data_IF_944382347312
#
_entry.id   IF_944382347312
#
_cell.length_a   1.000
_cell.length_b   1.000
_cell.length_c   1.000
_cell.angle_alpha   90.00
_cell.angle_beta   90.00
_cell.angle_gamma   90.00
#
_symmetry.space_group_name_H-M   'P 1'
#
loop_
_entity.id
_entity.type
_entity.pdbx_description
1 polymer ?
#
# COMPACT_ATOMS: atom_id res chain seq x y z
N UNK A 1 47.23 27.24 -83.88
CA UNK A 1 47.48 28.42 -84.11
C UNK A 1 46.31 29.32 -82.77
N UNK A 2 47.18 29.17 -81.69
CA UNK A 2 47.29 30.23 -80.60
C UNK A 2 46.16 31.18 -80.26
N UNK A 3 45.27 31.77 -79.26
CA UNK A 3 46.08 31.79 -77.94
C UNK A 3 44.85 31.53 -76.74
N UNK A 4 45.68 31.34 -75.85
CA UNK A 4 45.18 31.30 -74.21
C UNK A 4 44.68 33.08 -74.04
N UNK A 5 43.75 32.76 -72.76
CA UNK A 5 43.74 34.15 -72.26
C UNK A 5 43.28 33.90 -70.63
N UNK A 6 43.68 33.71 -69.68
CA UNK A 6 43.11 33.37 -68.40
C UNK A 6 42.64 34.57 -67.92
N UNK A 7 41.36 34.12 -67.02
CA UNK A 7 41.03 35.04 -65.65
C UNK A 7 39.71 34.13 -65.28
N UNK A 8 40.07 34.20 -64.00
CA UNK A 8 38.54 34.12 -63.06
C UNK A 8 38.94 32.95 -61.70
N UNK A 9 40.03 33.93 -60.98
CA UNK A 9 40.19 32.98 -60.07
C UNK A 9 40.56 33.55 -58.26
N UNK A 10 39.10 34.24 -58.59
CA UNK A 10 39.37 35.10 -57.65
C UNK A 10 37.58 35.45 -56.37
N UNK A 11 37.04 34.87 -57.21
CA UNK A 11 35.40 34.84 -56.95
C UNK A 11 34.91 34.12 -55.68
N UNK A 12 35.76 33.00 -55.52
CA UNK A 12 35.42 32.00 -54.82
C UNK A 12 35.39 31.21 -53.44
N UNK A 13 36.01 32.59 -53.04
CA UNK A 13 36.92 32.51 -51.38
C UNK A 13 36.13 33.21 -50.15
N UNK A 14 35.06 34.07 -50.79
CA UNK A 14 34.19 34.93 -49.69
C UNK A 14 32.91 34.32 -49.59
N UNK A 15 32.37 33.39 -49.99
CA UNK A 15 30.77 32.58 -50.09
C UNK A 15 30.95 31.89 -49.11
N UNK A 16 32.34 30.86 -48.20
CA UNK A 16 31.96 29.94 -47.17
C UNK A 16 32.37 30.56 -45.40
N UNK A 17 32.16 32.08 -45.30
CA UNK A 17 32.66 32.35 -44.25
C UNK A 17 30.80 33.07 -43.58
N UNK A 18 30.27 32.41 -43.76
CA UNK A 18 28.98 33.09 -43.61
C UNK A 18 27.73 31.79 -43.59
N UNK A 19 28.15 30.28 -43.33
CA UNK A 19 27.19 29.41 -43.01
C UNK A 19 27.54 28.79 -41.83
N UNK A 20 28.30 29.71 -40.91
CA UNK A 20 29.09 29.07 -39.70
C UNK A 20 28.43 29.67 -38.08
N UNK A 21 26.98 30.10 -37.85
CA UNK A 21 26.71 31.11 -37.16
C UNK A 21 24.92 30.54 -37.13
N UNK A 22 24.62 29.80 -37.48
CA UNK A 22 23.18 29.13 -36.88
C UNK A 22 22.60 27.72 -36.46
N UNK A 23 23.49 27.61 -35.32
CA UNK A 23 23.55 26.64 -34.47
C UNK A 23 22.92 26.60 -33.42
N UNK A 24 21.59 27.85 -33.49
CA UNK A 24 20.74 27.74 -32.03
C UNK A 24 19.75 26.15 -32.39
N UNK A 25 20.43 24.96 -32.07
CA UNK A 25 19.22 23.86 -31.57
C UNK A 25 18.35 24.07 -30.69
N UNK A 26 17.50 24.61 -30.91
CA UNK A 26 15.89 24.18 -29.71
C UNK A 26 16.01 23.09 -29.16
N UNK A 27 16.68 22.98 -28.31
CA UNK A 27 16.34 21.76 -27.36
C UNK A 27 14.81 21.16 -27.10
N UNK A 28 13.74 20.28 -27.75
CA UNK A 28 13.09 20.32 -27.45
C UNK A 28 12.93 19.60 -26.07
N UNK A 29 12.97 20.16 -24.74
CA UNK A 29 12.72 19.67 -23.77
C UNK A 29 12.04 20.27 -22.61
N UNK A 30 10.94 19.67 -22.15
CA UNK A 30 10.49 20.23 -20.88
C UNK A 30 11.38 21.13 -19.81
N UNK A 31 11.22 22.60 -19.56
CA UNK A 31 12.25 23.26 -18.56
C UNK A 31 12.28 22.48 -16.85
N UNK A 32 12.43 21.53 -16.49
CA UNK A 32 12.64 20.75 -14.99
C UNK A 32 13.50 22.01 -14.32
N UNK A 33 12.96 22.32 -13.33
CA UNK A 33 13.50 23.06 -12.08
C UNK A 33 14.96 22.60 -12.12
N UNK A 34 16.29 23.26 -11.89
CA UNK A 34 17.35 22.82 -11.28
C UNK A 34 17.60 22.12 -10.13
N UNK A 35 18.32 21.32 -10.02
CA UNK A 35 18.65 21.01 -8.55
C UNK A 35 19.04 22.17 -7.70
N UNK A 36 17.97 22.92 -6.56
CA UNK A 36 18.47 23.46 -5.37
C UNK A 36 19.71 23.29 -4.42
N UNK A 37 20.83 24.34 -3.93
CA UNK A 37 21.34 23.64 -2.89
C UNK A 37 20.66 23.47 -1.37
N UNK A 38 20.16 21.86 -1.26
CA UNK A 38 19.54 21.26 -0.23
C UNK A 38 20.25 22.01 0.98
N UNK A 39 21.45 22.76 1.11
CA UNK A 39 22.37 22.63 2.24
C UNK A 39 21.57 24.14 3.24
N UNK A 40 21.36 25.04 1.99
CA UNK A 40 20.35 26.29 2.47
C UNK A 40 19.06 25.88 3.14
N UNK A 41 18.40 24.69 2.96
CA UNK A 41 17.10 24.29 3.76
C UNK A 41 17.72 24.82 5.26
N UNK A 42 15.97 25.03 5.78
CA UNK A 42 15.79 24.99 7.17
C UNK A 42 15.20 23.90 7.62
N UNK A 43 16.17 22.92 7.79
CA UNK A 43 15.54 21.19 7.90
C UNK A 43 14.98 20.75 9.52
N UNK A 44 15.53 21.88 10.67
CA UNK A 44 15.44 21.61 12.16
C UNK A 44 16.19 20.79 12.32
N UNK A 45 15.86 20.24 12.91
CA UNK A 45 16.66 18.83 14.01
C UNK A 45 16.68 17.56 13.47
N UNK A 46 15.72 17.56 12.06
CA UNK A 46 16.13 16.21 11.06
C UNK A 46 16.84 15.77 10.54
N UNK A 47 17.60 14.95 10.32
CA UNK A 47 18.76 14.15 10.08
C UNK A 47 18.22 13.87 8.43
N UNK A 48 19.06 14.91 7.56
CA UNK A 48 19.08 14.52 5.92
C UNK A 48 20.00 14.00 5.20
N UNK A 49 21.15 13.40 5.71
CA UNK A 49 22.38 12.45 5.58
C UNK A 49 21.85 11.34 4.76
N UNK A 50 22.56 10.55 3.87
CA UNK A 50 22.22 9.27 4.14
C UNK A 50 22.32 8.40 4.44
N UNK A 51 21.18 7.31 4.93
CA UNK A 51 21.54 6.35 6.48
C UNK A 51 21.11 5.05 5.56
N UNK A 52 21.41 4.05 6.44
CA UNK A 52 20.43 2.56 5.74
C UNK A 52 20.42 1.73 7.49
N UNK A 53 19.19 1.09 7.19
CA UNK A 53 18.42 0.44 8.57
C UNK A 53 19.49 -1.18 7.99
N UNK A 54 19.52 -1.75 9.47
CA UNK A 54 19.80 -3.21 9.35
C UNK A 54 19.21 -4.20 8.55
N UNK A 55 20.35 -4.94 7.78
CA UNK A 55 19.55 -5.32 6.85
C UNK A 55 18.85 -6.81 6.98
N UNK A 56 18.97 -7.40 7.84
CA UNK A 56 18.23 -8.50 8.77
C UNK A 56 17.25 -8.39 9.69
N UNK A 57 16.50 -8.97 9.82
CA UNK A 57 15.24 -8.81 10.44
C UNK A 57 15.52 -9.65 11.87
N UNK A 58 15.77 -10.42 12.05
CA UNK A 58 16.29 -11.56 13.10
C UNK A 58 15.13 -11.67 13.55
N UNK A 59 14.43 -11.70 15.22
CA UNK A 59 13.17 -11.70 15.45
C UNK A 59 12.02 -11.38 15.22
N UNK A 60 12.15 -10.07 14.14
CA UNK A 60 11.31 -9.48 13.72
C UNK A 60 10.81 -10.23 12.37
N UNK A 61 11.19 -11.17 11.74
CA UNK A 61 11.23 -11.50 9.89
C UNK A 61 9.41 -12.14 10.38
N UNK A 62 8.97 -13.04 11.12
CA UNK A 62 7.68 -13.21 11.43
C UNK A 62 6.30 -12.26 11.04
N UNK A 63 7.27 -10.78 11.49
CA UNK A 63 6.08 -9.81 11.43
C UNK A 63 6.71 -9.09 10.13
N UNK A 64 7.86 -9.31 9.25
CA UNK A 64 8.10 -8.72 7.67
C UNK A 64 7.30 -9.39 7.23
N UNK A 65 7.20 -10.60 7.32
CA UNK A 65 6.25 -12.05 6.46
C UNK A 65 5.10 -11.62 6.40
N UNK A 66 4.24 -11.18 7.58
CA UNK A 66 2.95 -10.84 7.89
C UNK A 66 2.74 -9.33 7.38
N UNK A 67 3.87 -8.45 7.13
CA UNK A 67 3.67 -7.18 5.99
C UNK A 67 3.68 -7.56 4.70
N UNK A 68 4.53 -8.44 4.30
CA UNK A 68 4.55 -9.19 2.67
C UNK A 68 3.39 -9.61 2.54
N UNK A 69 2.67 -10.23 2.89
CA UNK A 69 1.47 -10.84 3.11
C UNK A 69 -0.09 -10.13 2.45
N UNK A 70 0.33 -8.78 3.08
CA UNK A 70 -0.37 -7.61 2.36
C UNK A 70 -0.56 -7.96 1.12
N UNK A 71 0.24 -8.45 0.47
CA UNK A 71 0.01 -8.34 -1.29
C UNK A 71 -0.47 -10.17 -1.45
N UNK A 72 -0.69 -10.84 -0.54
CA UNK A 72 -1.10 -12.39 -0.80
C UNK A 72 -3.06 -12.34 -0.53
N UNK A 73 -3.38 -11.60 0.20
CA UNK A 73 -5.17 -11.05 0.39
C UNK A 73 -5.28 -10.18 -0.53
N UNK A 74 -6.19 -11.00 -1.09
CA UNK A 74 -7.57 -9.98 -2.36
C UNK A 74 -7.91 -8.49 -1.52
N UNK A 75 -8.26 -7.74 -2.23
CA UNK A 75 -8.84 -6.59 -1.96
C UNK A 75 -9.86 -6.87 -2.06
N UNK A 76 -11.12 -6.31 -1.59
CA UNK A 76 -12.40 -6.75 -1.16
C UNK A 76 -13.14 -6.20 -3.28
N UNK A 77 -12.42 -5.11 -3.63
CA UNK A 77 -13.18 -4.22 -5.08
C UNK A 77 -12.64 -5.54 -5.64
N UNK A 78 -11.68 -6.31 -5.93
CA UNK A 78 -10.93 -7.41 -6.83
C UNK A 78 -12.21 -8.49 -6.91
N UNK A 79 -12.81 -8.83 -5.33
CA UNK A 79 -13.55 -9.85 -5.32
C UNK A 79 -14.89 -9.43 -5.94
N UNK A 80 -15.35 -8.28 -5.97
CA UNK A 80 -16.84 -7.38 -6.71
C UNK A 80 -16.24 -6.26 -6.45
N UNK A 81 -16.99 -5.26 -7.57
CA UNK A 81 -16.67 -4.00 -7.99
C UNK A 81 -17.62 -2.77 -7.24
N UNK A 82 -18.63 -3.42 -6.18
CA UNK A 82 -19.39 -2.90 -5.76
C UNK A 82 -18.83 -2.85 -4.50
N UNK A 83 -17.98 -3.69 -3.65
CA UNK A 83 -17.55 -3.95 -2.90
C UNK A 83 -16.40 -2.21 -2.64
N UNK A 84 -16.45 -1.15 -2.47
CA UNK A 84 -15.54 -0.07 -3.09
C UNK A 84 -15.12 0.45 -2.01
N UNK A 85 -15.25 0.19 -0.62
CA UNK A 85 -15.05 0.98 0.26
C UNK A 85 -14.22 0.05 1.49
N UNK A 86 -13.06 0.13 1.40
CA UNK A 86 -11.75 -0.26 2.27
C UNK A 86 -12.33 -0.09 4.20
N UNK A 87 -12.17 -1.35 4.00
CA UNK A 87 -12.58 -1.06 5.91
C UNK A 87 -11.06 -1.61 6.48
N UNK A 88 -10.08 -1.28 5.88
CA UNK A 88 -8.57 -1.40 6.63
C UNK A 88 -8.50 -2.91 6.39
N UNK A 89 -6.87 -3.11 7.05
CA UNK A 89 -6.42 -4.53 6.94
C UNK A 89 -5.47 -4.47 8.10
N UNK A 90 -5.08 -5.92 8.53
CA UNK A 90 -4.24 -6.25 9.79
C UNK A 90 -3.26 -7.44 9.47
N UNK A 91 -1.63 -7.01 9.36
CA UNK A 91 -0.75 -8.44 10.21
C UNK A 91 -1.23 -9.03 11.57
N UNK A 92 -1.39 -10.20 11.40
CA UNK A 92 -1.80 -11.13 12.52
C UNK A 92 -0.09 -12.08 12.88
N UNK A 93 0.16 -11.50 13.36
CA UNK A 93 1.79 -11.49 13.92
C UNK A 93 1.39 -13.24 14.86
N UNK A 94 0.72 -13.03 15.69
CA UNK A 94 0.39 -14.52 16.16
C UNK A 94 -1.14 -14.77 16.58
N UNK A 95 -1.87 -16.03 17.36
CA UNK A 95 -2.91 -16.50 17.07
C UNK A 95 -3.63 -15.81 17.84
N UNK A 96 -3.36 -14.94 19.21
CA UNK A 96 -4.07 -13.78 19.90
C UNK A 96 -4.32 -12.68 18.92
N UNK A 97 -3.55 -12.00 18.41
CA UNK A 97 -4.20 -10.98 17.17
C UNK A 97 -5.19 -11.79 16.27
N UNK A 98 -5.08 -12.90 15.68
CA UNK A 98 -5.57 -13.60 15.06
C UNK A 98 -7.57 -13.35 15.40
N UNK A 99 -7.52 -14.14 16.09
CA UNK A 99 -8.83 -13.87 17.35
C UNK A 99 -10.00 -12.33 16.92
N UNK A 100 -9.09 -11.60 16.35
CA UNK A 100 -9.53 -9.98 16.39
C UNK A 100 -10.71 -10.35 14.87
N UNK A 101 -9.75 -11.56 14.26
CA UNK A 101 -10.62 -11.69 12.86
C UNK A 101 -11.59 -13.00 12.55
N UNK A 102 -11.08 -14.03 13.54
CA UNK A 102 -11.61 -15.30 13.64
C UNK A 102 -12.69 -15.70 15.36
N UNK A 103 -12.97 -16.80 15.04
CA UNK A 103 -14.20 -16.96 16.78
C UNK A 103 -13.10 -17.28 17.67
N UNK A 104 -13.12 -16.55 18.98
CA UNK A 104 -12.13 -16.61 20.15
C UNK A 104 -11.81 -18.42 20.20
N UNK A 105 -12.97 -18.87 19.86
CA UNK A 105 -12.45 -20.28 19.65
C UNK A 105 -11.39 -21.15 18.96
N UNK A 106 -11.24 -20.28 18.07
CA UNK A 106 -10.07 -20.47 17.25
C UNK A 106 -8.20 -20.52 17.67
N UNK A 107 -8.43 -19.22 18.73
CA UNK A 107 -6.98 -19.53 19.28
C UNK A 107 -5.94 -20.51 19.69
N UNK A 108 -6.88 -21.80 20.57
CA UNK A 108 -6.29 -22.84 20.86
C UNK A 108 -5.64 -23.93 19.61
N UNK A 109 -6.36 -23.62 18.34
CA UNK A 109 -6.35 -24.06 17.05
C UNK A 109 -4.99 -23.73 16.62
N UNK A 110 -4.84 -22.49 16.16
CA UNK A 110 -4.16 -21.62 15.66
C UNK A 110 -2.00 -21.99 16.47
N UNK A 111 -2.28 -22.01 18.23
CA UNK A 111 -1.32 -22.15 18.79
C UNK A 111 -0.59 -23.78 18.40
N UNK A 112 -1.88 -24.62 18.58
CA UNK A 112 -1.90 -26.10 18.33
C UNK A 112 -1.24 -26.36 17.20
N UNK A 113 -1.77 -25.71 15.96
CA UNK A 113 -0.78 -25.75 14.40
C UNK A 113 -0.10 -24.94 14.53
N UNK A 114 0.62 -24.49 15.31
CA UNK A 114 1.90 -23.15 15.02
C UNK A 114 1.64 -22.64 13.89
N UNK A 115 0.35 -21.95 13.63
CA UNK A 115 0.21 -20.49 12.83
C UNK A 115 1.67 -19.87 13.19
N UNK A 116 2.40 -19.73 11.65
CA UNK A 116 3.38 -18.88 11.15
C UNK A 116 3.31 -17.83 11.57
N UNK A 117 1.59 -16.87 10.82
CA UNK A 117 2.01 -15.39 10.24
C UNK A 117 0.18 -15.36 9.71
N UNK A 118 -0.34 -14.11 9.65
CA UNK A 118 -1.36 -14.15 9.16
C UNK A 118 -1.79 -12.79 8.62
N UNK A 119 -2.66 -12.42 7.15
CA UNK A 119 -3.09 -11.34 7.10
C UNK A 119 -4.68 -10.98 6.85
N UNK A 120 -5.45 -10.48 7.25
CA UNK A 120 -6.50 -9.39 7.24
C UNK A 120 -7.00 -8.58 6.58
N UNK A 121 -7.73 -8.59 5.72
CA UNK A 121 -8.43 -6.93 5.08
C UNK A 121 -9.96 -7.40 4.84
N UNK A 122 -10.77 -6.02 4.73
CA UNK A 122 -12.29 -6.21 4.87
C UNK A 122 -12.27 -5.29 4.09
N UNK A 123 -13.78 -5.04 3.39
CA UNK A 123 -14.07 -3.94 2.99
C UNK A 123 -16.24 -4.39 2.51
N UNK A 124 -16.71 -2.96 1.59
CA UNK A 124 -18.06 -3.35 1.93
C UNK A 124 -18.59 -2.14 0.85
N UNK A 125 -20.03 -2.83 0.31
CA UNK A 125 -20.30 -1.50 -0.67
C UNK A 125 -20.82 -0.24 -0.19
N UNK A 126 -21.41 -0.25 1.08
CA UNK A 126 -21.38 0.98 1.64
C UNK A 126 -20.31 1.31 2.86
N UNK A 127 -20.05 2.67 3.29
CA UNK A 127 -19.19 3.63 4.32
C UNK A 127 -19.75 2.80 5.26
N UNK A 128 -18.96 2.54 6.65
CA UNK A 128 -19.65 2.58 7.82
C UNK A 128 -20.32 3.77 8.30
N UNK A 129 -21.77 3.59 9.38
CA UNK A 129 -22.16 4.66 9.80
C UNK A 129 -21.13 5.26 10.37
N UNK A 130 -21.39 7.07 10.73
CA UNK A 130 -20.36 7.46 11.89
C UNK A 130 -20.92 6.73 13.53
N UNK A 131 -19.51 6.97 13.91
CA UNK A 131 -19.58 6.27 15.27
C UNK A 131 -19.23 4.63 15.14
N UNK A 132 -19.88 3.99 13.78
CA UNK A 132 -19.99 2.34 14.12
C UNK A 132 -18.73 1.90 13.45
N UNK A 133 -18.17 0.67 13.96
CA UNK A 133 -17.13 -0.03 13.47
C UNK A 133 -17.63 -1.47 12.27
N UNK A 134 -19.45 -1.35 12.61
CA UNK A 134 -19.56 -3.01 11.47
C UNK A 134 -20.53 -2.45 10.64
N UNK A 135 -20.30 -2.82 9.75
CA UNK A 135 -21.51 -2.87 8.17
C UNK A 135 -22.79 -2.83 8.76
N UNK A 136 -23.71 -1.75 8.17
CA UNK A 136 -25.30 -2.18 8.37
C UNK A 136 -25.66 -3.07 7.63
N UNK A 137 -27.00 -3.52 8.31
CA UNK A 137 -27.68 -5.02 8.14
C UNK A 137 -28.01 -5.51 6.41
N UNK A 138 -28.01 -4.05 6.00
CA UNK A 138 -28.41 -4.06 4.35
C UNK A 138 -27.55 -4.17 3.51
N UNK A 139 -25.65 -3.97 4.19
CA UNK A 139 -24.73 -3.81 3.56
C UNK A 139 -24.22 -5.40 3.08
N UNK A 140 -23.68 -5.23 1.65
CA UNK A 140 -22.70 -7.06 1.57
C UNK A 140 -21.21 -6.15 1.73
N UNK A 141 -20.64 -6.85 2.83
CA UNK A 141 -19.41 -6.90 3.24
C UNK A 141 -18.85 -8.19 3.27
N UNK A 142 -17.23 -8.18 3.27
CA UNK A 142 -16.18 -9.01 3.26
C UNK A 142 -15.30 -8.95 3.82
N UNK A 143 -14.98 -9.98 4.76
CA UNK A 143 -13.03 -10.03 4.88
C UNK A 143 -12.69 -11.69 4.75
N UNK A 144 -11.43 -11.24 4.50
CA UNK A 144 -10.86 -11.64 4.28
C UNK A 144 -9.32 -12.58 4.84
N UNK A 145 -9.08 -13.73 5.25
CA UNK A 145 -8.20 -13.69 6.45
C UNK A 145 -7.05 -14.95 5.76
N UNK A 146 -5.78 -14.91 5.31
CA UNK A 146 -4.80 -15.58 4.78
C UNK A 146 -4.30 -15.83 6.34
N UNK A 147 -3.89 -17.23 7.04
CA UNK A 147 -3.11 -18.04 7.90
C UNK A 147 -2.18 -19.11 7.11
N UNK A 148 -1.02 -18.67 7.50
CA UNK A 148 0.53 -19.10 7.05
C UNK A 148 0.27 -20.33 8.06
N UNK A 149 1.06 -21.36 7.82
CA UNK A 149 1.22 -22.32 8.89
C UNK A 149 2.90 -23.08 8.49
N UNK A 150 3.72 -24.06 9.09
CA UNK A 150 4.55 -24.55 8.59
C UNK A 150 4.81 -25.20 7.35
N UNK A 151 3.18 -26.23 7.22
CA UNK A 151 3.49 -26.77 5.94
C UNK A 151 1.89 -27.14 5.64
N UNK A 152 1.87 -27.93 4.48
CA UNK A 152 0.50 -28.33 3.82
C UNK A 152 -0.96 -29.00 4.92
N UNK A 153 0.23 -30.15 5.61
CA UNK A 153 -0.47 -30.90 6.27
C UNK A 153 -1.08 -30.01 7.90
N UNK A 154 -0.71 -29.51 8.30
CA UNK A 154 -0.82 -28.35 9.42
C UNK A 154 -1.60 -27.65 8.71
N UNK A 155 -1.97 -26.96 7.79
CA UNK A 155 -2.76 -25.79 7.22
C UNK A 155 -4.35 -26.97 7.04
N UNK A 156 -4.14 -28.04 6.11
CA UNK A 156 -5.17 -29.14 6.18
C UNK A 156 -5.85 -28.88 7.09
N UNK A 157 -5.26 -29.79 8.38
CA UNK A 157 -5.84 -30.13 9.67
C UNK A 157 -6.19 -28.73 10.40
N UNK A 158 -5.70 -27.55 10.35
CA UNK A 158 -5.94 -26.62 11.37
C UNK A 158 -7.17 -25.78 10.44
N UNK A 159 -7.66 -25.97 8.64
CA UNK A 159 -8.83 -25.70 8.11
C UNK A 159 -10.42 -26.56 8.69
N UNK A 160 -10.02 -28.23 9.49
CA UNK A 160 -11.09 -28.72 9.28
C UNK A 160 -11.03 -28.68 10.87
N UNK A 161 -10.49 -28.51 11.96
CA UNK A 161 -10.58 -27.97 13.44
C UNK A 161 -11.06 -26.49 13.77
N UNK A 162 -10.65 -25.45 12.57
CA UNK A 162 -11.20 -24.20 12.87
C UNK A 162 -12.27 -24.17 12.17
N UNK A 163 -12.74 -24.62 11.30
CA UNK A 163 -14.71 -25.16 10.74
C UNK A 163 -15.20 -25.79 11.98
N UNK A 164 -14.36 -27.04 12.62
CA UNK A 164 -15.44 -27.89 13.53
C UNK A 164 -15.46 -27.09 15.19
N UNK A 165 -14.56 -26.21 15.50
CA UNK A 165 -14.95 -24.94 16.38
C UNK A 165 -16.00 -24.16 16.27
N UNK A 166 -15.74 -23.10 15.10
CA UNK A 166 -16.84 -22.40 14.58
C UNK A 166 -18.33 -22.75 14.76
N UNK A 167 -18.36 -23.94 13.43
CA UNK A 167 -19.50 -24.52 13.69
C UNK A 167 -20.26 -24.90 15.38
N UNK A 168 -19.73 -25.56 15.53
CA UNK A 168 -19.71 -25.79 16.96
C UNK A 168 -20.28 -24.92 17.95
N UNK A 169 -19.88 -23.16 17.87
CA UNK A 169 -20.22 -22.53 18.59
C UNK A 169 -22.25 -22.28 18.81
N UNK A 170 -22.36 -22.42 17.78
CA UNK A 170 -24.37 -22.89 18.01
C UNK A 170 -24.88 -24.07 17.43
N UNK A 171 -25.57 -24.65 17.71
CA UNK A 171 -26.40 -25.69 17.80
C UNK A 171 -27.31 -25.37 16.42
N UNK A 172 -27.44 -24.17 15.88
CA UNK A 172 -28.49 -23.96 15.00
C UNK A 172 -27.60 -23.49 13.37
N UNK A 173 -26.52 -23.62 13.89
CA UNK A 173 -24.86 -23.83 12.88
C UNK A 173 -25.61 -24.90 11.86
N UNK A 174 -25.16 -24.60 10.33
CA UNK A 174 -25.31 -25.18 9.46
C UNK A 174 -24.44 -25.58 8.57
N UNK A 175 -23.91 -26.73 8.12
CA UNK A 175 -23.16 -27.01 6.62
C UNK A 175 -23.25 -26.65 5.53
N UNK A 176 -22.78 -25.86 4.79
CA UNK A 176 -23.21 -25.91 3.23
C UNK A 176 -21.90 -26.38 2.38
N UNK A 177 -22.60 -26.26 0.76
CA UNK A 177 -21.42 -27.22 0.03
C UNK A 177 -21.50 -26.07 -1.64
N UNK A 178 -20.13 -25.59 -1.66
CA UNK A 178 -19.64 -25.58 -2.79
C UNK A 178 -19.53 -26.15 -3.83
N UNK A 179 -20.25 -26.24 -4.68
CA UNK A 179 -20.03 -27.20 -6.20
C UNK A 179 -18.66 -26.91 -6.46
N UNK A 180 -18.51 -25.14 -6.40
CA UNK A 180 -17.28 -25.08 -7.19
C UNK A 180 -16.17 -25.50 -6.39
N UNK A 181 -15.76 -25.30 -4.69
CA UNK A 181 -14.96 -25.58 -4.40
C UNK A 181 -15.25 -26.84 -2.79
N UNK A 182 -16.05 -27.65 -3.35
CA UNK A 182 -15.95 -28.87 -2.82
C UNK A 182 -15.54 -29.18 -1.71
N UNK A 183 -13.88 -28.97 -1.69
CA UNK A 183 -12.95 -29.16 -0.44
C UNK A 183 -12.85 -28.16 0.47
N UNK A 184 -13.84 -26.83 0.65
CA UNK A 184 -14.28 -25.48 1.25
C UNK A 184 -15.34 -26.03 2.22
N UNK A 185 -14.57 -25.50 3.25
CA UNK A 185 -15.90 -25.71 4.75
C UNK A 185 -16.23 -24.76 4.64
N UNK A 186 -17.90 -24.61 4.38
CA UNK A 186 -18.82 -23.40 4.60
C UNK A 186 -20.09 -23.54 5.44
N UNK A 187 -20.38 -22.95 6.29
CA UNK A 187 -21.38 -22.79 7.33
C UNK A 187 -21.85 -21.29 7.67
N UNK A 188 -23.25 -21.66 8.12
CA UNK A 188 -24.34 -20.45 8.02
C UNK A 188 -25.16 -20.93 9.10
N UNK A 189 -25.62 -20.02 9.66
CA UNK A 189 -26.87 -20.30 10.08
C UNK A 189 -27.89 -19.72 9.90
N UNK A 190 -29.41 -20.68 9.43
CA UNK A 190 -30.31 -20.31 8.64
C UNK A 190 -31.13 -19.21 9.29
N UNK A 191 -31.66 -18.04 8.82
CA UNK A 191 -32.17 -16.71 9.15
C UNK A 191 -30.97 -15.84 9.37
N UNK A 192 -29.97 -16.05 9.26
CA UNK A 192 -28.99 -15.50 9.16
C UNK A 192 -27.97 -14.89 7.81
N UNK A 193 -28.35 -13.94 7.94
CA UNK A 193 -27.39 -13.09 6.27
C UNK A 193 -26.13 -13.30 6.30
N UNK A 194 -25.35 -13.97 6.79
CA UNK A 194 -23.85 -14.46 6.49
C UNK A 194 -23.71 -15.99 6.47
N UNK A 195 -22.45 -16.16 6.05
CA UNK A 195 -21.68 -17.28 5.86
C UNK A 195 -20.24 -17.28 6.34
N UNK A 196 -19.22 -18.26 7.02
CA UNK A 196 -18.01 -18.00 7.23
C UNK A 196 -17.90 -19.56 6.29
N UNK A 197 -16.73 -19.18 6.09
CA UNK A 197 -15.62 -20.35 5.14
C UNK A 197 -14.36 -20.60 5.54
N UNK A 198 -13.67 -21.93 5.33
CA UNK A 198 -12.39 -22.20 5.97
C UNK A 198 -12.04 -23.15 4.07
N UNK A 199 -10.76 -23.16 3.75
CA UNK A 199 -10.00 -23.40 2.79
C UNK A 199 -8.57 -23.63 2.62
N UNK A 200 -8.56 -24.65 2.92
CA UNK A 200 -6.79 -24.95 3.13
C UNK A 200 -6.48 -25.23 1.72
N UNK A 201 -5.40 -24.15 1.47
CA UNK A 201 -4.72 -23.80 0.00
C UNK A 201 -2.74 -24.04 0.24
N UNK A 202 -2.13 -25.20 -0.01
CA UNK A 202 -0.98 -25.11 0.55
C UNK A 202 -0.48 -25.18 2.08
N UNK A 203 0.13 -24.20 1.99
CA UNK A 203 0.71 -24.37 3.74
C UNK A 203 -0.16 -22.99 4.22
N UNK A 204 -1.48 -22.50 3.32
CA UNK A 204 -2.50 -21.26 4.09
C UNK A 204 -3.78 -22.05 3.93
N UNK A 205 -4.75 -21.37 5.39
CA UNK A 205 -5.69 -21.69 5.26
C UNK A 205 -6.71 -19.84 4.97
N UNK A 206 -7.43 -20.08 4.17
CA UNK A 206 -7.96 -18.94 3.45
C UNK A 206 -9.25 -19.33 4.71
N UNK A 207 -9.75 -17.98 5.67
CA UNK A 207 -10.84 -17.66 6.25
C UNK A 207 -11.88 -16.80 5.34
N UNK A 208 -12.60 -16.58 5.21
CA UNK A 208 -13.85 -16.14 4.62
C UNK A 208 -14.93 -15.56 5.99
N UNK A 209 -15.48 -14.14 5.90
CA UNK A 209 -16.83 -13.85 6.45
C UNK A 209 -17.65 -13.45 5.49
N UNK A 210 -18.68 -13.38 4.71
CA UNK A 210 -19.45 -12.70 3.75
C UNK A 210 -20.92 -12.46 4.38
N UNK A 211 -20.97 -10.97 4.47
CA UNK A 211 -22.66 -10.57 4.65
C UNK A 211 -23.03 -10.14 3.58
N UNK A 212 -24.50 -10.06 3.24
CA UNK A 212 -25.40 -9.95 2.37
C UNK A 212 -26.45 -9.64 3.27
N UNK A 213 -27.33 -8.36 2.20
CA UNK A 213 -28.88 -7.92 2.73
C UNK A 213 -29.74 -9.08 3.18
N UNK A 214 -30.17 -10.25 2.82
CA UNK A 214 -30.59 -11.03 2.62
C UNK A 214 -29.80 -12.40 3.22
N UNK A 215 -30.57 -13.24 3.95
CA UNK A 215 -30.30 -14.77 4.52
C UNK A 215 -30.78 -15.82 3.14
N UNK A 216 -30.28 -15.57 2.38
CA UNK A 216 -30.19 -16.67 0.92
C UNK A 216 -29.18 -17.21 0.84
N UNK A 217 -28.73 -18.82 1.03
CA UNK A 217 -28.22 -19.31 0.99
C UNK A 217 -27.31 -20.02 -0.01
N UNK A 218 -27.99 -19.73 -1.20
CA UNK A 218 -27.39 -20.19 -2.69
C UNK A 218 -26.98 -18.53 -2.90
N UNK A 219 -26.99 -17.57 -2.54
CA UNK A 219 -26.49 -16.30 -2.84
C UNK A 219 -25.47 -15.90 -1.72
N UNK A 220 -25.28 -16.83 -0.56
CA UNK A 220 -24.69 -16.86 0.05
C UNK A 220 -23.37 -17.57 -0.71
N UNK A 221 -23.70 -18.88 -0.78
CA UNK A 221 -22.42 -19.51 -1.17
C UNK A 221 -21.91 -19.24 -2.49
N UNK A 222 -22.96 -18.76 -3.43
CA UNK A 222 -22.31 -17.68 -4.83
C UNK A 222 -21.41 -16.92 -4.66
N UNK A 223 -21.45 -16.10 -3.28
CA UNK A 223 -20.66 -15.05 -2.89
C UNK A 223 -19.27 -15.41 -2.14
N UNK A 224 -19.38 -16.51 -1.46
CA UNK A 224 -18.36 -17.18 -1.02
C UNK A 224 -17.30 -17.78 -2.14
N UNK A 225 -17.83 -18.41 -3.15
CA UNK A 225 -17.26 -18.56 -4.36
C UNK A 225 -16.69 -18.09 -5.17
N UNK A 226 -17.23 -16.64 -5.35
CA UNK A 226 -16.65 -15.68 -5.87
C UNK A 226 -15.31 -15.26 -4.89
N UNK A 227 -15.67 -15.24 -3.79
CA UNK A 227 -14.32 -14.68 -2.68
C UNK A 227 -13.25 -15.16 -2.70
N UNK A 228 -13.19 -16.76 -2.57
CA UNK A 228 -12.35 -17.86 -3.29
C UNK A 228 -11.64 -17.56 -4.14
N UNK A 229 -12.76 -17.26 -5.41
CA UNK A 229 -11.43 -17.17 -6.22
C UNK A 229 -10.74 -16.51 -6.94
N UNK A 230 -11.30 -14.80 -6.56
CA UNK A 230 -10.12 -13.97 -6.38
C UNK A 230 -9.10 -13.77 -5.30
N UNK A 231 -9.24 -14.56 -4.13
CA UNK A 231 -8.71 -15.19 -2.88
C UNK A 231 -6.85 -16.21 -3.43
N UNK A 232 -7.47 -16.97 -4.06
CA UNK A 232 -6.61 -18.24 -4.80
C UNK A 232 -6.13 -17.25 -5.82
N UNK A 233 -6.48 -16.99 -6.80
CA UNK A 233 -5.63 -16.01 -8.01
C UNK A 233 -4.73 -15.14 -7.07
N UNK A 234 -5.09 -14.59 -6.52
CA UNK A 234 -4.12 -13.61 -5.76
C UNK A 234 -2.87 -14.53 -5.26
N UNK A 235 -3.42 -15.34 -4.43
CA UNK A 235 -2.26 -16.18 -3.67
C UNK A 235 -1.35 -16.91 -4.75
N UNK A 236 -1.46 -17.23 -5.58
CA UNK A 236 -1.01 -18.03 -7.16
C UNK A 236 0.19 -16.83 -7.23
N UNK A 237 0.00 -15.52 -6.57
CA UNK A 237 1.14 -14.72 -7.04
C UNK A 237 1.86 -14.28 -6.00
N UNK A 238 1.50 -14.57 -4.94
CA UNK A 238 2.08 -14.43 -3.76
C UNK A 238 3.39 -15.42 -3.58
N UNK A 239 4.56 -15.30 -3.23
CA UNK A 239 6.16 -16.58 -3.08
C UNK A 239 6.30 -16.23 -1.41
N UNK A 240 5.47 -17.01 -0.70
CA UNK A 240 6.06 -17.30 0.61
C UNK A 240 7.62 -17.40 0.65
N UNK A 241 7.99 -16.48 2.03
CA UNK A 241 9.77 -16.95 2.34
C UNK A 241 9.81 -18.19 2.73
N UNK A 242 10.44 -19.02 2.28
CA UNK A 242 11.06 -20.36 3.14
C UNK A 242 11.04 -20.40 4.76
N UNK A 243 9.95 -20.80 5.32
CA UNK A 243 9.98 -20.55 7.16
C UNK A 243 11.59 -20.56 7.56
N UNK A 244 12.81 -21.53 7.05
CA UNK A 244 13.95 -20.96 7.22
C UNK A 244 14.71 -19.94 7.33
N UNK A 245 14.20 -19.12 6.18
CA UNK A 245 14.76 -17.66 5.80
C UNK A 245 14.48 -16.24 6.28
N UNK A 246 13.20 -16.89 7.01
CA UNK A 246 12.21 -15.58 7.39
C UNK A 246 12.94 -14.50 8.40
N UNK A 247 13.81 -15.05 9.24
CA UNK A 247 15.13 -14.44 10.23
C UNK A 247 16.15 -13.49 9.10
N UNK A 248 16.39 -14.24 8.14
CA UNK A 248 17.34 -12.97 7.00
C UNK A 248 16.31 -12.26 6.16
N UNK A 249 15.13 -11.82 6.45
CA UNK A 249 14.05 -10.52 5.71
C UNK A 249 14.74 -9.75 5.86
N UNK A 250 15.25 -9.00 4.89
CA UNK A 250 15.75 -7.41 4.71
C UNK A 250 14.91 -6.39 5.76
N UNK A 251 14.77 -5.79 6.44
CA UNK A 251 13.91 -4.78 7.29
C UNK A 251 13.63 -3.47 5.81
N UNK A 252 14.41 -3.12 5.38
CA UNK A 252 14.56 -2.12 4.28
C UNK A 252 15.04 -2.58 3.18
N UNK A 253 14.83 -3.54 2.13
CA UNK A 253 15.28 -4.39 0.94
C UNK A 253 15.51 -3.41 -0.28
N UNK A 254 15.03 -2.33 -0.26
CA UNK A 254 15.72 -1.42 -1.19
C UNK A 254 15.85 -0.18 -0.74
N UNK A 255 16.18 0.45 0.67
CA UNK A 255 16.60 1.80 1.05
C UNK A 255 15.43 2.47 0.80
N UNK A 256 14.21 2.06 0.99
CA UNK A 256 13.16 3.08 0.73
C UNK A 256 12.29 3.42 2.47
N UNK A 257 12.73 2.51 3.43
CA UNK A 257 12.34 3.55 4.96
C UNK A 257 13.58 4.79 4.89
N UNK A 258 14.62 4.14 4.77
CA UNK A 258 16.24 4.99 4.96
C UNK A 258 15.82 6.89 4.13
N UNK A 259 14.85 6.67 3.17
CA UNK A 259 14.45 7.81 3.19
C UNK A 259 12.61 8.34 3.20
N UNK A 260 12.49 8.03 4.31
CA UNK A 260 11.93 8.38 5.12
C UNK A 260 12.11 9.40 6.08
N UNK A 261 11.61 10.81 5.89
CA UNK A 261 12.07 11.54 7.57
C UNK A 261 11.65 11.47 8.56
N UNK A 262 12.17 11.32 9.60
CA UNK A 262 12.09 10.87 10.83
C UNK A 262 13.13 11.58 11.69
N UNK A 263 12.98 11.67 12.89
CA UNK A 263 13.89 12.78 13.86
C UNK A 263 14.99 11.66 14.63
N UNK A 264 14.06 10.37 15.07
CA UNK A 264 15.38 9.37 15.23
C UNK A 264 15.31 8.90 14.48
N UNK A 265 16.70 8.10 13.90
CA UNK A 265 16.78 6.88 13.27
C UNK A 265 17.04 5.64 13.93
N UNK A 266 17.66 5.60 15.10
CA UNK A 266 18.19 4.47 15.62
C UNK A 266 17.20 3.94 16.57
N UNK A 267 16.33 4.12 17.18
CA UNK A 267 15.07 3.57 17.78
C UNK A 267 13.92 3.09 16.87
N UNK A 268 13.72 3.46 15.55
CA UNK A 268 12.96 2.56 14.96
C UNK A 268 12.93 0.48 14.79
N UNK A 269 12.03 -0.25 14.70
CA UNK A 269 11.94 -1.41 14.72
C UNK A 269 10.52 -2.11 13.81
N UNK A 270 10.86 -2.97 13.18
CA UNK A 270 9.83 -3.06 12.24
C UNK A 270 8.45 -3.02 13.11
N UNK A 271 7.48 -2.62 12.67
CA UNK A 271 6.09 -1.84 13.05
C UNK A 271 5.11 -2.11 11.89
N UNK A 272 4.28 -3.12 11.54
CA UNK A 272 3.18 -3.06 10.62
C UNK A 272 2.45 -1.55 10.78
N UNK A 273 2.13 -1.05 11.62
CA UNK A 273 1.35 0.36 11.87
C UNK A 273 2.38 1.69 11.59
N UNK A 274 3.63 1.56 12.28
CA UNK A 274 4.56 2.66 11.98
C UNK A 274 6.17 2.71 11.22
N UNK A 275 6.59 1.38 11.09
CA UNK A 275 7.65 1.31 10.92
C UNK A 275 7.81 0.05 9.72
N UNK A 276 6.78 -0.05 8.39
CA UNK A 276 6.56 -0.76 7.42
C UNK A 276 7.20 -1.20 5.78
N UNK A 277 7.37 -1.29 4.90
CA UNK A 277 7.39 -1.74 3.64
C UNK A 277 6.26 -2.10 3.06
N UNK A 278 4.99 -1.38 2.54
CA UNK A 278 4.17 -2.46 1.80
C UNK A 278 4.18 -2.33 0.74
N UNK A 279 3.36 -3.04 -0.46
CA UNK A 279 2.85 -2.83 -1.50
C UNK A 279 1.48 -1.85 -1.87
N UNK A 280 0.75 -2.48 -2.92
CA UNK A 280 -0.14 -1.46 -3.30
C UNK A 280 -1.39 -2.38 -2.88
N UNK A 281 -1.52 -3.28 -2.04
CA UNK A 281 -2.93 -4.02 -1.52
C UNK A 281 -3.12 -3.04 -0.56
N UNK A 282 -2.16 -3.11 0.38
CA UNK A 282 -2.19 -1.59 1.81
C UNK A 282 -2.71 -0.74 1.32
N UNK A 283 -2.34 -0.08 0.45
CA UNK A 283 -3.23 1.83 0.24
C UNK A 283 -4.30 1.21 -0.19
N UNK A 284 -4.93 0.41 -0.68
CA UNK A 284 -6.51 -0.41 -1.90
C UNK A 284 -7.09 0.02 -0.44
N UNK A 285 -6.82 -1.39 0.22
CA UNK A 285 -7.62 -1.65 1.63
C UNK A 285 -8.00 -0.59 2.56
N UNK A 286 -7.35 0.79 2.68
CA UNK A 286 -7.68 1.53 3.04
C UNK A 286 -7.98 2.77 2.77
N UNK A 287 -8.62 2.55 1.24
CA UNK A 287 -9.27 3.60 0.94
C UNK A 287 -10.95 3.59 0.26
N UNK A 288 -11.27 4.71 0.83
CA UNK A 288 -12.44 4.64 0.67
C UNK A 288 -13.60 4.28 -0.24
N UNK A 289 -12.55 5.00 -1.79
CA UNK A 289 -12.80 3.94 -3.34
C UNK A 289 -11.88 3.16 -3.37
N UNK A 290 -11.97 2.04 -3.26
CA UNK A 290 -10.63 1.19 -3.89
C UNK A 290 -10.52 1.06 -5.21
N UNK A 291 -11.63 0.96 -6.15
CA UNK A 291 -10.95 1.37 -7.45
C UNK A 291 -10.82 2.29 -7.71
N UNK A 292 -11.05 3.30 -7.11
CA UNK A 292 -10.59 5.04 -7.55
C UNK A 292 -8.81 4.90 -7.12
N UNK A 293 -8.42 4.01 -5.96
CA UNK A 293 -7.30 4.02 -5.91
C UNK A 293 -6.87 3.47 -6.58
N UNK A 294 -7.00 1.95 -6.83
CA UNK A 294 -6.08 1.31 -7.82
C UNK A 294 -6.34 1.86 -9.08
N UNK A 295 -6.93 2.21 -10.02
CA UNK A 295 -6.70 3.27 -10.87
C UNK A 295 -5.21 4.24 -10.57
N UNK A 296 -5.31 5.28 -9.85
CA UNK A 296 -4.34 6.15 -9.18
C UNK A 296 -2.48 5.41 -9.01
N UNK A 297 -2.97 4.28 -8.88
CA UNK A 297 -1.78 3.33 -8.55
C UNK A 297 -1.12 3.23 -9.66
N UNK A 298 -2.26 2.48 -10.20
CA UNK A 298 -2.07 2.18 -12.24
C UNK A 298 -1.27 3.35 -13.00
N UNK A 299 -1.98 4.17 -13.09
CA UNK A 299 -1.75 5.36 -13.83
C UNK A 299 -0.23 6.29 -13.15
N UNK A 300 0.18 6.00 -11.79
CA UNK A 300 1.23 7.09 -11.68
C UNK A 300 2.21 5.64 -11.92
N UNK A 301 2.05 4.61 -11.91
CA UNK A 301 2.77 3.22 -11.70
C UNK A 301 3.59 3.01 -10.42
N UNK A 302 2.70 2.84 -9.57
CA UNK A 302 3.39 3.22 -8.27
C UNK A 302 3.85 1.97 -8.13
N UNK A 303 5.48 1.72 -7.44
CA UNK A 303 5.68 0.26 -6.72
C UNK A 303 5.22 -0.09 -5.17
N UNK A 304 5.98 1.19 -4.35
CA UNK A 304 5.35 0.03 -3.09
C UNK A 304 5.97 1.85 -2.17
N UNK A 305 5.00 2.00 -0.94
CA UNK A 305 5.70 2.86 0.01
C UNK A 305 5.76 2.14 1.23
N UNK A 306 7.04 2.96 2.01
CA UNK A 306 7.44 2.93 3.27
C UNK A 306 6.48 4.02 4.44
N UNK A 307 6.73 3.62 5.28
CA UNK A 307 5.79 4.35 6.27
C UNK A 307 7.12 4.27 7.92
N UNK A 308 7.45 5.49 8.37
CA UNK A 308 8.09 5.92 9.33
C UNK A 308 7.49 7.18 10.11
N UNK A 309 7.03 6.90 11.60
CA UNK A 309 6.88 7.84 12.26
C UNK A 309 6.40 8.85 11.77
N UNK A 310 5.04 8.61 11.19
CA UNK A 310 3.51 9.18 10.53
C UNK A 310 3.90 9.92 9.41
N UNK A 311 5.45 9.81 8.79
CA UNK A 311 5.78 9.98 7.28
C UNK A 311 5.99 8.98 6.22
N UNK A 312 5.80 9.04 5.59
CA UNK A 312 6.04 8.16 4.09
C UNK A 312 6.23 8.72 2.71
N UNK A 313 7.22 7.48 2.37
CA UNK A 313 8.20 7.95 1.07
C UNK A 313 7.14 6.58 -0.14
N UNK A 314 6.31 6.88 -0.99
CA UNK A 314 6.12 6.11 -2.26
C UNK A 314 7.14 6.52 -3.56
N UNK A 315 7.70 4.97 -3.69
CA UNK A 315 8.15 4.98 -5.12
C UNK A 315 7.46 4.37 -6.18
N UNK A 316 7.38 5.94 -7.49
CA UNK A 316 6.49 5.44 -8.70
C UNK A 316 7.84 4.88 -9.37
N UNK A 317 7.29 4.01 -10.73
CA UNK A 317 8.10 3.46 -11.68
C UNK A 317 9.45 4.71 -12.48
N UNK A 318 8.73 5.34 -12.53
CA UNK A 318 9.34 6.63 -13.40
C UNK A 318 8.56 8.10 -12.71
N UNK A 319 9.71 9.28 -13.18
CA UNK A 319 9.22 10.79 -12.81
C UNK A 319 7.94 11.11 -13.41
N UNK A 320 7.66 10.69 -14.07
CA UNK A 320 6.27 11.12 -14.82
C UNK A 320 5.13 10.38 -13.59
N UNK A 321 5.17 10.26 -13.50
CA UNK A 321 4.27 9.47 -12.14
C UNK A 321 4.21 9.96 -10.64
N UNK A 322 4.77 10.76 -10.36
CA UNK A 322 5.09 11.77 -8.70
C UNK A 322 3.98 12.14 -8.63
N UNK A 323 4.21 13.59 -9.86
CA UNK A 323 2.82 14.43 -9.87
C UNK A 323 1.52 13.93 -10.35
N UNK A 324 1.29 12.53 -10.62
CA UNK A 324 0.07 11.40 -10.92
C UNK A 324 -0.02 11.48 -9.61
N UNK A 325 0.98 10.80 -8.93
CA UNK A 325 0.52 10.12 -7.57
C UNK A 325 0.30 11.30 -6.09
N UNK A 326 0.84 12.43 -6.23
CA UNK A 326 0.71 13.99 -5.89
C UNK A 326 -0.97 14.25 -5.79
N UNK A 327 -1.28 14.52 -6.95
CA UNK A 327 -2.60 15.04 -7.61
C UNK A 327 -4.07 13.86 -7.08
N UNK A 328 -3.50 12.69 -7.29
CA UNK A 328 -4.35 11.88 -6.77
C UNK A 328 -4.55 11.84 -5.06
N UNK A 329 -3.21 11.76 -4.56
CA UNK A 329 -3.21 11.82 -2.64
C UNK A 329 -3.69 13.18 -1.92
N UNK A 330 -3.61 14.35 -2.95
CA UNK A 330 -4.71 15.98 -2.36
C UNK A 330 -5.78 15.27 -2.49
N UNK A 331 -6.48 14.85 -3.94
CA UNK A 331 -8.07 14.61 -4.16
C UNK A 331 -8.79 13.48 -3.26
N UNK A 332 -7.34 12.94 -2.77
CA UNK A 332 -8.12 11.79 -1.67
C UNK A 332 -8.40 12.00 -0.18
N UNK A 333 -7.11 13.19 -0.42
CA UNK A 333 -7.43 13.82 1.15
C UNK A 333 -9.34 14.92 1.12
N UNK A 334 -9.57 14.83 0.38
CA UNK A 334 -11.00 15.12 0.24
C UNK A 334 -10.98 16.71 1.17
N UNK A 335 -12.76 16.89 1.18
CA UNK A 335 -13.22 18.08 1.32
C UNK A 335 -12.77 19.05 3.14
N UNK A 336 -12.26 18.22 3.81
CA UNK A 336 -11.29 18.35 4.98
C UNK A 336 -10.30 18.76 5.05
N UNK A 337 -9.67 19.57 4.24
CA UNK A 337 -8.57 19.96 3.97
C UNK A 337 -8.13 21.01 2.57
N UNK A 338 -7.93 22.30 3.19
CA UNK A 338 -8.13 23.04 2.29
C UNK A 338 -6.39 23.50 1.54
N UNK A 339 -5.71 23.87 0.87
CA UNK A 339 -4.78 23.97 -0.06
C UNK A 339 -3.63 25.35 1.26
N UNK A 340 -2.83 25.24 1.66
CA UNK A 340 -2.06 26.45 2.13
C UNK A 340 -0.52 26.40 1.41
N UNK A 341 0.02 27.45 1.37
CA UNK A 341 1.51 27.89 0.74
C UNK A 341 2.39 27.06 1.58
N UNK A 342 2.78 26.22 0.56
CA UNK A 342 4.58 25.65 0.47
C UNK A 342 5.51 26.25 0.90
N UNK A 343 6.19 25.63 1.88
CA UNK A 343 7.80 26.51 1.44
C UNK A 343 8.33 27.12 0.12
N UNK A 344 8.61 28.21 -0.20
CA UNK A 344 8.61 28.85 -0.94
C UNK A 344 10.31 28.19 -1.75
N UNK A 345 11.12 27.58 -0.79
CA UNK A 345 12.99 26.80 -1.08
C UNK A 345 12.88 25.60 -1.18
N UNK A 346 11.45 25.24 -1.56
CA UNK A 346 11.41 23.66 -1.84
C UNK A 346 10.64 22.85 -3.31
N UNK A 347 11.01 22.87 -3.98
CA UNK A 347 10.68 23.08 -5.52
C UNK A 347 9.37 21.94 -5.66
N UNK A 348 8.04 21.86 -6.17
CA UNK A 348 7.22 21.35 -6.52
C UNK A 348 5.91 20.78 -5.17
N UNK A 349 6.72 20.95 -3.81
CA UNK A 349 5.44 20.82 -2.84
C UNK A 349 4.53 21.33 -3.02
N UNK A 350 3.89 20.53 -2.22
CA UNK A 350 2.08 21.04 -2.28
C UNK A 350 1.72 20.54 -0.47
N UNK A 351 1.19 21.66 -0.72
CA UNK A 351 0.61 21.46 1.09
C UNK A 351 -0.90 21.51 1.69
N UNK A 352 -1.19 21.28 2.52
CA UNK A 352 -2.76 21.04 3.04
C UNK A 352 -3.17 21.25 4.58
N UNK A 353 -3.72 21.93 4.68
CA UNK A 353 -4.20 22.50 6.01
C UNK A 353 -5.82 21.83 6.70
N UNK A 354 -5.99 21.39 7.71
CA UNK A 354 -7.06 21.17 7.94
C UNK A 354 -7.95 21.90 8.25
N UNK A 355 -8.98 21.75 7.86
CA UNK A 355 -10.18 22.91 7.61
C UNK A 355 -11.34 22.93 9.05
N UNK A 356 -12.66 23.70 9.18
CA UNK A 356 -13.33 22.96 9.97
C UNK A 356 -14.17 22.14 9.81
N UNK A 357 -14.24 21.05 8.64
CA UNK A 357 -14.73 20.04 8.40
C UNK A 357 -14.48 18.92 8.41
N UNK A 358 -12.62 18.86 8.90
CA UNK A 358 -11.89 17.83 9.24
C UNK A 358 -11.77 17.26 11.01
N UNK A 359 -11.63 16.05 11.54
CA UNK A 359 -11.85 15.84 12.79
C UNK A 359 -10.04 15.87 13.52
N UNK A 360 -9.52 17.04 13.99
CA UNK A 360 -8.37 17.49 14.36
C UNK A 360 -7.76 16.04 15.72
N UNK A 361 -8.95 15.24 16.07
CA UNK A 361 -8.42 14.08 17.03
C UNK A 361 -8.34 12.93 16.27
N UNK A 362 -7.90 12.52 14.99
CA UNK A 362 -7.78 11.87 14.19
C UNK A 362 -6.99 11.90 12.77
N UNK A 363 -7.12 13.52 12.33
CA UNK A 363 -6.74 14.19 11.27
C UNK A 363 -5.67 15.04 11.57
N UNK A 364 -4.03 14.88 11.46
CA UNK A 364 -3.17 15.81 11.64
C UNK A 364 -3.02 17.29 10.57
N UNK A 365 -3.46 18.32 11.13
CA UNK A 365 -3.63 19.74 11.41
C UNK A 365 -2.67 19.87 9.48
N UNK A 366 -1.43 19.46 9.57
CA UNK A 366 -0.70 19.53 7.72
C UNK A 366 -0.60 18.83 8.01
N UNK A 367 -0.52 18.82 6.08
CA UNK A 367 0.06 17.80 5.43
C UNK A 367 0.66 18.26 4.55
N UNK A 368 2.23 17.54 3.62
CA UNK A 368 2.75 18.16 2.88
C UNK A 368 2.89 16.65 1.87
N UNK A 369 2.86 17.26 0.87
CA UNK A 369 3.56 16.32 -0.78
C UNK A 369 4.48 17.11 -1.22
N UNK A 370 5.81 15.99 -1.55
CA UNK A 370 7.03 16.26 -1.71
C UNK A 370 7.79 15.31 -2.96
N UNK A 371 7.27 15.89 -3.72
CA UNK A 371 8.25 15.10 -4.91
C UNK A 371 9.23 15.26 -5.28
N UNK A 372 10.15 14.04 -5.85
CA UNK A 372 11.52 14.06 -5.84
C UNK A 372 11.87 13.29 -6.74
N UNK A 373 12.36 13.34 -8.34
CA UNK A 373 12.33 12.37 -9.30
C UNK A 373 10.89 11.62 -9.51
N UNK A 374 11.70 10.14 -8.76
CA UNK A 374 10.72 8.89 -9.04
C UNK A 374 9.85 8.65 -7.30
N UNK A 375 9.71 9.78 -6.22
CA UNK A 375 9.80 9.28 -5.21
C UNK A 375 8.38 10.33 -4.78
N UNK A 376 7.66 10.19 -3.76
CA UNK A 376 6.84 10.98 -3.17
C UNK A 376 6.60 10.93 -1.83
N UNK A 377 7.54 12.05 -0.71
CA UNK A 377 7.42 12.15 0.25
C UNK A 377 5.79 12.79 0.69
N UNK A 378 5.24 12.25 1.65
CA UNK A 378 4.34 12.24 2.47
C UNK A 378 4.55 12.85 3.94
N UNK A 379 4.34 13.99 4.41
CA UNK A 379 4.70 14.17 5.91
C UNK A 379 3.75 15.08 6.05
N UNK A 380 3.42 15.15 7.77
CA UNK A 380 2.13 15.64 8.32
C UNK A 380 2.79 15.99 9.74
N UNK A 381 2.04 16.66 10.26
CA UNK A 381 2.44 17.85 11.62
C UNK A 381 1.56 18.25 12.05
N UNK A 382 0.90 17.96 13.41
CA UNK A 382 -0.13 19.48 13.92
C UNK A 382 0.88 20.57 14.49
N UNK A 383 1.93 21.10 14.02
CA UNK A 383 2.53 22.55 13.99
C UNK A 383 3.22 23.31 12.71
N UNK A 384 3.02 24.04 12.97
CA UNK A 384 3.13 24.83 11.42
C UNK A 384 5.08 24.69 11.11
N UNK A 385 5.76 25.25 12.67
CA UNK A 385 6.81 25.35 11.95
C UNK A 385 7.37 23.88 11.80
N UNK A 386 7.32 22.78 12.51
CA UNK A 386 7.61 21.33 12.42
C UNK A 386 7.21 21.21 10.43
N UNK A 387 5.56 21.22 10.48
CA UNK A 387 5.83 20.47 9.19
C UNK A 387 6.72 21.64 8.21
N UNK A 388 7.19 22.45 8.29
CA UNK A 388 8.05 23.18 7.25
C UNK A 388 9.07 22.70 7.19
N UNK A 389 9.89 22.96 8.26
CA UNK A 389 11.45 22.00 8.30
C UNK A 389 11.12 20.09 8.27
N UNK A 390 10.05 19.71 8.00
CA UNK A 390 9.91 18.40 7.83
C UNK A 390 9.75 18.42 6.53
N UNK A 391 9.44 19.07 5.93
CA UNK A 391 9.06 19.49 4.27
C UNK A 391 10.29 19.61 3.48
N UNK A 392 11.16 20.29 4.09
CA UNK A 392 12.63 20.63 3.71
C UNK A 392 13.27 19.41 3.93
N UNK A 393 13.29 18.89 5.26
CA UNK A 393 14.25 17.83 5.54
C UNK A 393 13.69 16.87 4.43
N UNK A 394 12.58 16.22 4.32
CA UNK A 394 11.98 15.14 3.06
C UNK A 394 12.21 15.29 1.68
N UNK A 395 12.28 16.61 1.40
CA UNK A 395 13.48 16.96 0.10
C UNK A 395 14.22 16.70 0.23
N UNK A 396 15.36 17.44 1.17
CA UNK A 396 16.90 17.13 1.67
C UNK A 396 17.62 15.72 1.48
N UNK A 397 16.63 14.93 2.27
CA UNK A 397 16.82 13.49 2.38
C UNK A 397 16.43 12.56 1.04
N UNK A 398 15.95 12.95 0.17
CA UNK A 398 15.73 12.30 -1.17
C UNK A 398 16.98 12.61 -2.36
N UNK A 399 17.23 14.17 -1.93
CA UNK A 399 17.95 14.30 -2.50
C UNK A 399 19.76 13.95 -2.38
N UNK A 400 19.68 13.56 -1.33
CA UNK A 400 20.85 13.26 -1.00
C UNK A 400 21.32 11.61 -0.41
N UNK A 401 20.21 10.71 -0.81
CA UNK A 401 20.16 9.70 -0.79
C UNK A 401 19.50 8.92 -2.20
N UNK A 402 20.09 9.97 -3.62
CA UNK A 402 20.12 9.17 -4.93
C UNK A 402 21.64 9.33 -5.46
#
# INVERSE_FOLDING_TARGET
>A
MVRITRCGAVTALVALLVAGLSGCGSVAGTAVPGEIDVRTLDVGDFPVDRFSYPQEAGDHGVLLEGIRMSEAVVTSSQVDPSLKFGRGSKVLPDPATAVDFLANVSQPILENRRMVVGYAASGADQGDPEGQVRPTSDATAIQVVALRFPDTGSAATAAEELEAADIGVSPDNRKLESEKYPQALLHWRPGIANIGAFLAHEEFVISLFVQRPAADSADLVSWADRALTAQLDQLARFEPTPTADIADLAVDPENLLARVVVADRESHEPDPDQFAVYGRNYLINSADDQPARARLLDESGFERTAYAAGSSVARVRDPAGAPVLVNGFIESAGPAYDPMPAPEDVPGVKCLELNSSGDPERQYRYRCFVPYKRYVGVVSSDDETEIRQKTAAQYALLANSL
#
